data_IF_578465983477
#
_entry.id   IF_578465983477
#
_cell.length_a   1.000
_cell.length_b   1.000
_cell.length_c   1.000
_cell.angle_alpha   90.00
_cell.angle_beta   90.00
_cell.angle_gamma   90.00
#
_symmetry.space_group_name_H-M   'P 1'
#
loop_
_entity.id
_entity.type
_entity.pdbx_description
1 polymer ?
#
# COMPACT_ATOMS: atom_id res chain seq x y z
N UNK A 1 -3.99 26.74 -11.01
CA UNK A 1 -4.18 27.88 -9.92
C UNK A 1 -2.78 27.98 -9.29
N UNK A 2 -1.81 28.67 -8.98
CA UNK A 2 -0.94 28.54 -8.08
C UNK A 2 0.36 27.58 -8.33
N UNK A 3 0.52 26.60 -9.55
CA UNK A 3 1.44 26.08 -9.66
C UNK A 3 2.82 26.77 -9.88
N UNK A 4 2.76 27.83 -10.46
CA UNK A 4 4.20 28.52 -10.71
C UNK A 4 5.14 29.29 -9.65
N UNK A 5 4.32 29.03 -8.47
CA UNK A 5 4.95 29.79 -6.95
C UNK A 5 5.42 29.06 -6.09
N UNK A 6 5.97 27.66 -6.51
CA UNK A 6 6.67 26.53 -5.21
C UNK A 6 5.74 26.01 -4.59
N UNK A 7 5.91 25.58 -3.48
CA UNK A 7 5.88 24.88 -2.70
C UNK A 7 3.92 25.39 -2.10
N UNK A 8 2.96 25.16 -1.40
CA UNK A 8 1.63 25.58 -0.90
C UNK A 8 1.36 26.02 -2.21
N UNK A 9 1.02 25.74 -3.09
CA UNK A 9 -0.17 25.96 -4.11
C UNK A 9 -1.46 25.56 -4.01
N UNK A 10 -1.44 24.52 -2.92
CA UNK A 10 -2.89 24.33 -2.96
C UNK A 10 -3.87 25.87 -1.81
N UNK A 11 -2.87 26.06 -1.02
CA UNK A 11 -3.15 27.17 -0.31
C UNK A 11 -3.63 28.32 -1.06
N UNK A 12 -1.95 29.10 -2.06
CA UNK A 12 -2.01 30.18 -2.44
C UNK A 12 -3.70 29.90 -4.00
N UNK A 13 -3.46 28.81 -4.28
CA UNK A 13 -4.87 28.81 -5.05
C UNK A 13 -5.83 28.66 -4.51
N UNK A 14 -6.20 28.66 -3.41
CA UNK A 14 -7.55 28.63 -2.57
C UNK A 14 -7.80 30.22 -2.17
N UNK A 15 -6.55 30.99 -2.34
CA UNK A 15 -6.82 32.37 -1.61
C UNK A 15 -7.40 32.96 -2.81
N UNK A 16 -6.51 32.69 -4.20
CA UNK A 16 -6.77 33.39 -5.73
C UNK A 16 -8.07 33.01 -6.23
N UNK A 17 -8.65 32.53 -6.19
CA UNK A 17 -10.11 31.37 -6.11
C UNK A 17 -11.21 32.31 -5.60
N UNK A 18 -10.57 32.70 -4.42
CA UNK A 18 -11.98 33.74 -3.50
C UNK A 18 -12.01 34.80 -4.67
N UNK A 19 -10.90 35.63 -5.19
CA UNK A 19 -11.24 36.71 -5.77
C UNK A 19 -12.12 36.41 -7.37
N UNK A 20 -11.49 35.12 -7.84
CA UNK A 20 -12.24 34.55 -9.09
C UNK A 20 -13.66 34.76 -8.76
N UNK A 21 -13.93 33.53 -8.14
CA UNK A 21 -15.35 33.24 -7.53
C UNK A 21 -16.05 34.71 -7.25
N UNK A 22 -15.97 35.83 -6.54
CA UNK A 22 -16.33 37.08 -6.54
C UNK A 22 -16.72 37.73 -8.28
N UNK A 23 -15.82 37.85 -8.91
CA UNK A 23 -15.58 38.46 -10.25
C UNK A 23 -16.66 37.58 -10.92
N UNK A 24 -16.90 36.33 -10.91
CA UNK A 24 -17.76 35.30 -11.82
C UNK A 24 -19.19 35.26 -10.97
N UNK A 25 -19.21 36.07 -9.81
CA UNK A 25 -20.59 36.32 -9.14
C UNK A 25 -21.25 34.74 -8.84
N UNK A 26 -20.14 33.97 -7.85
CA UNK A 26 -20.86 32.87 -7.48
C UNK A 26 -21.87 33.15 -6.22
N UNK A 27 -22.62 32.48 -5.92
CA UNK A 27 -23.26 32.36 -4.67
C UNK A 27 -22.20 31.94 -3.70
N UNK A 28 -22.47 32.21 -1.73
CA UNK A 28 -21.64 32.05 -1.05
C UNK A 28 -21.60 30.79 -1.40
N UNK A 29 -22.44 29.86 -1.38
CA UNK A 29 -22.06 28.14 -1.03
C UNK A 29 -21.23 27.45 -1.98
N UNK A 30 -21.47 28.59 -3.54
CA UNK A 30 -20.22 27.92 -4.87
C UNK A 30 -19.23 27.98 -4.62
N UNK A 31 -18.82 29.44 -3.69
CA UNK A 31 -18.03 29.85 -3.03
C UNK A 31 -16.81 29.16 -2.74
N UNK A 32 -17.90 28.60 -1.63
CA UNK A 32 -16.78 28.05 -0.49
C UNK A 32 -16.66 26.64 -0.79
N UNK A 33 -17.39 26.39 -1.93
CA UNK A 33 -17.03 24.68 -2.54
C UNK A 33 -16.04 24.87 -3.72
N UNK A 34 -16.02 25.67 -4.39
CA UNK A 34 -14.66 25.64 -5.23
C UNK A 34 -13.10 26.47 -4.48
N UNK A 35 -13.51 27.09 -3.21
CA UNK A 35 -11.97 26.84 -2.62
C UNK A 35 -11.65 25.81 -1.96
N UNK A 36 -12.55 25.37 -1.38
CA UNK A 36 -12.27 24.08 -1.13
C UNK A 36 -11.91 22.90 -1.67
N UNK A 37 -12.61 22.75 -2.79
CA UNK A 37 -11.86 21.72 -3.95
C UNK A 37 -10.70 22.48 -4.26
N UNK A 38 -10.38 23.77 -4.69
CA UNK A 38 -8.71 24.28 -4.89
C UNK A 38 -7.90 23.86 -3.72
N UNK A 39 -8.20 23.96 -2.21
CA UNK A 39 -7.06 23.50 -1.12
C UNK A 39 -7.25 22.59 -1.14
N UNK A 40 -7.92 21.17 -1.03
CA UNK A 40 -8.14 19.90 -1.08
C UNK A 40 -7.88 19.00 -2.40
N UNK A 41 -7.65 19.59 -3.84
CA UNK A 41 -7.59 18.55 -4.93
C UNK A 41 -6.61 17.68 -4.53
N UNK A 42 -5.19 17.56 -3.78
CA UNK A 42 -4.08 16.52 -3.89
C UNK A 42 -4.74 15.96 -2.81
N UNK A 43 -5.81 16.01 -1.71
CA UNK A 43 -5.98 15.07 -0.70
C UNK A 43 -6.75 13.47 -0.92
N UNK A 44 -7.77 13.73 -1.72
CA UNK A 44 -8.01 12.33 -2.23
C UNK A 44 -7.05 11.24 -2.70
N UNK A 45 -5.97 11.98 -3.80
CA UNK A 45 -4.97 10.94 -4.46
C UNK A 45 -4.33 10.57 -3.08
N UNK A 46 -4.03 11.86 -2.40
CA UNK A 46 -2.31 11.65 -1.43
C UNK A 46 -3.51 10.20 -0.38
N UNK A 47 -4.19 10.24 0.13
CA UNK A 47 -4.71 9.31 0.92
C UNK A 47 -5.52 8.24 0.39
N UNK A 48 -6.13 8.01 -1.23
CA UNK A 48 -6.30 6.67 -1.11
C UNK A 48 -4.92 6.21 -1.24
N UNK A 49 -3.69 7.04 -2.12
CA UNK A 49 -2.68 6.09 -2.65
C UNK A 49 -1.44 5.64 -1.79
N UNK A 50 -1.74 6.54 -0.72
CA UNK A 50 -0.27 6.44 0.12
C UNK A 50 -0.62 5.78 1.83
N UNK A 51 -2.15 6.18 2.01
CA UNK A 51 -2.39 5.76 3.44
C UNK A 51 -3.51 4.48 3.27
N UNK A 52 -2.88 3.61 4.65
CA UNK A 52 -3.94 2.29 4.36
C UNK A 52 -5.34 2.89 5.22
N UNK A 53 -6.10 2.47 4.05
CA UNK A 53 -7.70 2.52 3.81
C UNK A 53 -8.64 1.31 4.63
N UNK A 54 -7.45 0.65 4.88
CA UNK A 54 -8.35 -0.39 6.46
C UNK A 54 -7.78 0.47 7.98
N UNK A 55 -6.98 1.53 7.89
CA UNK A 55 -6.99 2.29 9.38
C UNK A 55 -8.48 3.03 9.54
N UNK A 56 -8.92 3.03 10.40
CA UNK A 56 -10.14 3.49 10.65
C UNK A 56 -9.67 5.16 11.08
N UNK A 57 -8.93 5.24 11.62
CA UNK A 57 -8.12 6.60 11.95
C UNK A 57 -8.16 7.68 10.08
N UNK A 58 -7.54 6.79 9.15
CA UNK A 58 -7.64 7.45 8.09
C UNK A 58 -8.55 7.93 7.74
N UNK A 59 -10.02 7.00 7.83
CA UNK A 59 -11.12 7.20 7.18
C UNK A 59 -11.35 8.35 7.91
N UNK A 60 -11.72 8.47 9.29
CA UNK A 60 -12.33 9.27 9.83
C UNK A 60 -11.65 11.03 9.67
N UNK A 61 -10.46 11.15 9.87
CA UNK A 61 -9.68 11.88 9.55
C UNK A 61 -10.21 12.50 7.97
N UNK A 62 -10.09 11.82 7.15
CA UNK A 62 -10.93 11.88 5.76
C UNK A 62 -12.20 12.55 5.54
N UNK A 63 -13.09 11.69 6.53
CA UNK A 63 -14.61 12.16 6.26
C UNK A 63 -14.59 13.63 7.24
N UNK A 64 -13.97 13.86 8.55
CA UNK A 64 -14.44 14.66 8.95
C UNK A 64 -13.70 16.52 8.16
N UNK A 65 -12.49 16.03 7.35
CA UNK A 65 -11.99 16.78 6.71
C UNK A 65 -12.98 17.21 5.35
N UNK A 66 -13.62 15.90 4.99
CA UNK A 66 -14.85 16.24 3.55
C UNK A 66 -15.80 17.49 4.00
N UNK A 67 -16.42 17.13 5.72
CA UNK A 67 -17.31 17.25 6.21
C UNK A 67 -19.11 17.61 5.43
N UNK A 68 -19.14 16.75 4.47
CA UNK A 68 -20.13 16.77 3.61
C UNK A 68 -19.85 15.33 2.35
N UNK A 69 -21.34 15.05 2.34
CA UNK A 69 -21.52 14.34 1.15
C UNK A 69 -21.47 14.91 -0.24
N UNK A 70 -21.59 16.20 -0.29
CA UNK A 70 -21.45 16.94 -1.56
C UNK A 70 -19.87 17.21 -1.70
N UNK A 71 -19.20 17.78 -0.54
CA UNK A 71 -17.93 17.81 -0.73
C UNK A 71 -16.88 16.83 -1.48
N UNK A 72 -17.46 15.58 -0.84
CA UNK A 72 -16.51 14.02 -1.26
C UNK A 72 -16.91 14.12 -2.53
N UNK A 73 -18.36 14.11 -2.99
CA UNK A 73 -18.95 14.03 -4.47
C UNK A 73 -18.13 15.18 -4.99
N UNK A 74 -17.60 15.94 -5.11
CA UNK A 74 -17.43 17.00 -5.88
C UNK A 74 -15.75 17.04 -6.01
N UNK A 75 -15.06 17.03 -4.82
CA UNK A 75 -13.80 15.83 -4.58
C UNK A 75 -13.23 14.52 -5.72
N UNK A 76 -14.33 14.18 -5.44
CA UNK A 76 -13.78 12.54 -6.26
C UNK A 76 -14.06 13.04 -7.98
N UNK A 77 -14.91 13.64 -8.23
CA UNK A 77 -15.32 14.26 -9.50
C UNK A 77 -13.53 15.01 -10.28
N UNK A 78 -13.56 15.79 -9.59
CA UNK A 78 -11.96 16.58 -9.29
C UNK A 78 -10.50 15.62 -9.42
N UNK A 79 -11.15 14.94 -8.67
CA UNK A 79 -9.96 13.76 -8.77
C UNK A 79 -9.75 12.49 -9.36
N UNK A 80 -10.43 12.37 -10.16
CA UNK A 80 -10.66 12.01 -11.01
C UNK A 80 -10.92 12.17 -13.05
N UNK A 81 -10.85 13.54 -12.62
CA UNK A 81 -11.02 14.96 -13.95
C UNK A 81 -9.14 14.97 -13.93
N UNK A 82 -8.68 15.11 -12.36
CA UNK A 82 -6.62 15.62 -12.73
C UNK A 82 -6.17 14.40 -13.08
N UNK A 83 -5.99 13.49 -12.20
CA UNK A 83 -5.22 12.29 -12.47
C UNK A 83 -5.58 11.38 -13.95
N UNK A 84 -6.58 11.78 -14.84
CA UNK A 84 -7.00 11.40 -15.97
C UNK A 84 -5.99 12.37 -16.86
N UNK A 85 -6.28 13.73 -16.27
CA UNK A 85 -5.73 15.02 -17.47
C UNK A 85 -4.03 14.86 -17.27
N UNK A 86 -3.26 14.47 -16.29
CA UNK A 86 -1.88 14.13 -16.58
C UNK A 86 -1.44 13.03 -17.64
N UNK A 87 -2.39 12.33 -18.08
CA UNK A 87 -1.68 11.33 -19.30
C UNK A 87 -2.51 9.89 -19.19
N UNK A 88 -2.54 8.95 -20.12
CA UNK A 88 -3.17 7.68 -20.39
C UNK A 88 -2.38 6.87 -19.03
N UNK A 89 -1.28 6.45 -18.78
CA UNK A 89 -0.72 5.98 -18.77
C UNK A 89 -0.67 6.13 -16.67
N UNK A 90 -1.27 7.20 -16.46
CA UNK A 90 -1.33 7.41 -14.92
C UNK A 90 -2.90 6.92 -13.85
N UNK A 91 -3.48 6.46 -15.32
CA UNK A 91 -5.00 5.87 -14.78
C UNK A 91 -4.80 4.66 -14.85
N UNK A 92 -5.25 3.77 -14.16
CA UNK A 92 -5.63 2.12 -14.31
C UNK A 92 -6.41 1.75 -13.21
N UNK A 93 -6.98 0.40 -13.69
CA UNK A 93 -8.33 0.15 -12.90
C UNK A 93 -7.99 0.15 -11.42
N UNK A 94 -6.36 -0.11 -11.06
CA UNK A 94 -6.29 -0.07 -9.49
C UNK A 94 -6.41 0.69 -8.97
N UNK A 95 -5.74 2.33 -9.52
CA UNK A 95 -5.96 3.35 -9.11
C UNK A 95 -7.43 3.64 -8.82
N UNK A 96 -8.45 3.28 -9.93
CA UNK A 96 -9.50 3.28 -9.85
C UNK A 96 -10.49 2.53 -8.67
N UNK A 97 -9.69 1.54 -8.38
CA UNK A 97 -10.16 0.99 -7.25
C UNK A 97 -10.36 1.61 -6.08
N UNK A 98 -8.70 1.98 -5.38
CA UNK A 98 -8.55 2.35 -4.46
C UNK A 98 -9.40 3.54 -4.12
N UNK A 99 -9.30 4.51 -5.41
CA UNK A 99 -10.42 6.02 -4.79
C UNK A 99 -11.57 5.51 -4.82
N UNK A 100 -12.36 4.51 -5.48
CA UNK A 100 -13.65 4.03 -5.15
C UNK A 100 -14.01 3.40 -3.23
N UNK A 101 -13.25 3.01 -3.22
CA UNK A 101 -12.91 1.87 -1.78
C UNK A 101 -13.03 3.55 -0.61
N UNK A 102 -11.90 4.63 -1.24
CA UNK A 102 -12.09 5.86 -0.39
C UNK A 102 -13.32 6.22 -0.22
N UNK A 103 -13.90 6.98 -1.19
CA UNK A 103 -14.94 7.14 -1.72
C UNK A 103 -16.28 6.47 -0.98
N UNK A 104 -15.94 5.23 -1.26
CA UNK A 104 -17.31 4.42 -0.06
C UNK A 104 -17.06 4.30 0.86
N UNK A 105 -16.55 3.91 1.81
CA UNK A 105 -15.75 4.17 3.19
C UNK A 105 -16.13 5.53 3.68
N UNK A 106 -15.92 6.64 2.85
CA UNK A 106 -16.08 7.71 3.33
C UNK A 106 -17.27 7.87 3.75
N UNK A 107 -18.03 7.59 2.56
CA UNK A 107 -19.34 8.37 2.43
C UNK A 107 -20.49 7.30 3.32
N UNK A 108 -19.87 6.08 4.08
CA UNK A 108 -20.74 5.21 4.89
C UNK A 108 -20.45 6.85 6.82
N UNK A 109 -19.06 6.76 6.76
CA UNK A 109 -18.87 7.71 7.56
C UNK A 109 -19.74 8.73 8.08
N UNK A 110 -19.75 9.82 6.79
CA UNK A 110 -20.09 10.81 6.62
C UNK A 110 -21.84 10.59 6.73
N UNK A 111 -22.65 9.72 6.09
CA UNK A 111 -23.87 9.12 5.99
C UNK A 111 -24.28 8.84 8.00
N UNK A 112 -23.64 8.24 8.63
CA UNK A 112 -23.29 7.62 9.79
C UNK A 112 -23.46 9.22 10.94
N UNK A 113 -22.56 10.14 10.46
CA UNK A 113 -22.33 11.78 10.92
C UNK A 113 -23.41 12.19 10.89
N UNK A 114 -23.98 12.53 9.68
CA UNK A 114 -25.61 12.66 9.67
C UNK A 114 -26.87 12.41 10.67
N UNK A 115 -26.93 10.87 10.77
CA UNK A 115 -27.75 10.64 11.61
C UNK A 115 -27.72 10.62 12.95
N UNK A 116 -26.35 11.00 13.47
CA UNK A 116 -26.16 11.35 14.93
C UNK A 116 -25.60 10.16 15.63
N UNK A 117 -25.61 8.30 14.45
CA UNK A 117 -25.56 7.51 14.82
C UNK A 117 -23.23 6.91 14.86
N UNK A 118 -22.79 8.26 14.75
CA UNK A 118 -21.44 8.04 14.82
C UNK A 118 -20.89 7.97 16.08
N UNK A 119 -20.95 6.27 16.63
CA UNK A 119 -19.86 6.22 17.84
C UNK A 119 -19.16 5.61 16.80
N UNK A 120 -17.65 5.72 17.50
CA UNK A 120 -16.72 4.69 17.35
C UNK A 120 -17.38 3.76 17.29
N UNK A 121 -17.09 3.15 16.34
CA UNK A 121 -17.43 1.72 16.09
C UNK A 121 -16.91 0.90 17.10
N UNK A 122 -17.23 0.30 18.06
CA UNK A 122 -16.58 -0.72 18.76
C UNK A 122 -15.70 -1.81 17.80
N UNK A 123 -14.79 -1.49 18.01
CA UNK A 123 -13.40 -2.49 17.13
C UNK A 123 -13.97 -4.18 17.27
N UNK A 124 -13.84 -4.16 18.95
CA UNK A 124 -14.07 -5.68 19.45
C UNK A 124 -15.61 -5.75 19.12
N UNK A 125 -17.03 -5.25 18.87
CA UNK A 125 -18.04 -5.80 18.18
C UNK A 125 -17.91 -5.79 16.84
N UNK A 126 -17.43 -5.05 16.21
CA UNK A 126 -16.92 -5.37 14.64
C UNK A 126 -16.07 -6.86 14.67
N UNK A 127 -14.95 -6.66 15.13
CA UNK A 127 -14.02 -7.87 14.85
C UNK A 127 -14.88 -9.17 15.81
N UNK A 128 -15.25 -9.33 16.60
CA UNK A 128 -16.33 -10.28 17.11
C UNK A 128 -17.61 -10.57 15.86
N UNK A 129 -17.86 -9.64 15.33
CA UNK A 129 -19.14 -10.28 13.77
C UNK A 129 -18.27 -10.60 12.62
N UNK A 130 -17.62 -10.12 12.53
CA UNK A 130 -16.74 -10.69 11.59
C UNK A 130 -16.02 -11.71 11.48
N UNK A 131 -15.41 -12.49 13.00
CA UNK A 131 -15.48 -13.57 13.26
C UNK A 131 -16.42 -14.73 13.21
N UNK A 132 -17.33 -14.22 13.56
CA UNK A 132 -18.54 -15.03 13.99
C UNK A 132 -18.79 -15.34 12.51
N UNK A 133 -19.07 -14.30 11.07
CA UNK A 133 -19.15 -14.73 10.14
C UNK A 133 -18.51 -15.83 9.72
N UNK A 134 -16.98 -15.42 9.44
CA UNK A 134 -16.20 -16.51 8.80
C UNK A 134 -15.91 -17.17 9.24
N UNK A 135 -16.09 -17.61 11.00
CA UNK A 135 -16.93 -18.96 11.13
C UNK A 135 -17.98 -19.96 10.43
N UNK A 136 -18.88 -19.30 10.58
CA UNK A 136 -20.31 -19.87 10.02
C UNK A 136 -20.10 -20.31 8.66
N UNK A 137 -18.93 -19.60 7.98
CA UNK A 137 -19.12 -19.83 6.39
C UNK A 137 -18.37 -21.07 6.20
N UNK A 138 -16.95 -20.88 7.24
CA UNK A 138 -15.34 -22.06 6.97
C UNK A 138 -16.21 -23.43 8.00
N UNK A 139 -17.21 -23.27 8.67
CA UNK A 139 -17.27 -24.49 9.35
C UNK A 139 -18.74 -24.81 8.08
N UNK A 140 -19.14 -24.83 6.83
CA UNK A 140 -19.52 -25.29 6.48
C UNK A 140 -19.49 -26.86 5.55
N UNK A 141 -17.66 -26.55 5.32
CA UNK A 141 -16.71 -27.24 4.84
C UNK A 141 -15.83 -27.75 5.38
N UNK A 142 -15.43 -26.87 6.51
CA UNK A 142 -14.32 -27.66 7.08
C UNK A 142 -14.82 -28.18 8.90
N UNK A 143 -13.72 -28.73 9.22
CA UNK A 143 -13.57 -29.14 10.94
C UNK A 143 -13.61 -27.95 11.71
N UNK A 144 -15.06 -27.95 12.99
CA UNK A 144 -14.87 -26.51 13.46
C UNK A 144 -13.60 -26.41 14.26
N UNK A 145 -12.85 -27.57 14.51
CA UNK A 145 -11.74 -27.23 15.52
C UNK A 145 -10.38 -26.35 14.01
N UNK A 146 -10.33 -26.63 13.38
CA UNK A 146 -9.39 -26.33 12.06
C UNK A 146 -9.84 -24.77 12.34
N UNK A 147 -11.28 -24.31 12.28
CA UNK A 147 -11.58 -23.14 11.86
C UNK A 147 -11.35 -22.25 13.16
N UNK A 148 -11.61 -22.89 14.16
CA UNK A 148 -11.27 -22.02 15.58
C UNK A 148 -9.95 -21.75 15.86
N UNK A 149 -9.20 -22.69 15.45
CA UNK A 149 -7.50 -22.53 15.58
C UNK A 149 -7.28 -21.52 14.66
N UNK A 150 -7.36 -21.69 13.35
CA UNK A 150 -7.44 -20.48 12.38
C UNK A 150 -7.71 -19.08 12.92
N UNK A 151 -9.04 -19.07 13.48
CA UNK A 151 -9.67 -18.00 14.76
C UNK A 151 -8.34 -17.08 15.17
N UNK A 152 -8.34 -18.23 16.38
CA UNK A 152 -7.43 -17.75 17.70
C UNK A 152 -5.97 -17.85 17.20
N UNK A 153 -5.49 -18.17 16.12
CA UNK A 153 -3.74 -17.95 15.58
C UNK A 153 -3.55 -16.93 14.99
N UNK A 154 -5.13 -15.86 14.22
CA UNK A 154 -4.61 -14.75 13.12
C UNK A 154 -4.56 -13.78 13.65
N UNK A 155 -4.01 -12.84 14.00
CA UNK A 155 -3.75 -11.40 14.40
C UNK A 155 -5.32 -10.74 14.22
N UNK A 156 -6.07 -9.87 15.04
CA UNK A 156 -6.98 -9.18 14.94
C UNK A 156 -6.65 -8.32 13.67
N UNK A 157 -6.16 -7.72 13.12
CA UNK A 157 -5.70 -6.66 12.65
C UNK A 157 -6.41 -7.45 11.01
N UNK A 158 -6.00 -8.66 11.23
CA UNK A 158 -6.11 -9.66 10.06
C UNK A 158 -7.90 -9.73 9.35
N UNK A 159 -8.51 -9.72 10.47
CA UNK A 159 -9.98 -9.85 10.01
C UNK A 159 -10.58 -8.70 9.77
N UNK A 160 -9.66 -7.23 10.36
CA UNK A 160 -10.01 -6.04 10.27
C UNK A 160 -9.32 -5.55 9.09
N UNK A 161 -8.53 -6.07 8.52
CA UNK A 161 -7.83 -5.74 7.16
C UNK A 161 -8.38 -6.18 5.88
N UNK A 162 -8.41 -7.33 5.79
CA UNK A 162 -8.90 -8.07 5.14
C UNK A 162 -10.18 -8.78 4.33
N UNK A 163 -10.80 -8.79 2.84
CA UNK A 163 -12.17 -8.67 2.84
C UNK A 163 -12.35 -10.30 3.26
N UNK A 164 -13.65 -10.11 3.91
CA UNK A 164 -13.91 -11.61 4.08
C UNK A 164 -14.07 -12.52 3.25
N UNK A 165 -15.18 -12.49 1.80
CA UNK A 165 -14.89 -12.75 1.00
C UNK A 165 -13.27 -13.81 0.41
N UNK A 166 -11.94 -13.37 0.88
CA UNK A 166 -10.77 -13.76 0.43
C UNK A 166 -10.45 -14.82 1.46
N UNK A 167 -11.24 -14.74 2.77
CA UNK A 167 -10.79 -15.35 3.94
C UNK A 167 -10.61 -16.75 3.84
N UNK A 168 -11.69 -17.23 3.39
CA UNK A 168 -12.16 -18.40 2.82
C UNK A 168 -10.70 -19.39 2.11
N UNK A 169 -10.29 -18.49 1.05
CA UNK A 169 -9.06 -18.97 -0.08
C UNK A 169 -7.86 -18.89 1.22
N UNK A 170 -7.71 -17.80 1.96
CA UNK A 170 -6.75 -18.04 3.12
C UNK A 170 -6.31 -18.99 4.48
N UNK A 171 -7.68 -19.47 4.37
CA UNK A 171 -7.91 -20.66 5.32
C UNK A 171 -7.06 -21.41 4.62
N UNK A 172 -7.93 -22.24 3.43
CA UNK A 172 -7.42 -23.27 2.52
C UNK A 172 -5.97 -23.33 2.29
N UNK A 173 -5.55 -22.16 2.00
CA UNK A 173 -3.45 -21.97 1.74
C UNK A 173 -3.04 -22.63 2.92
N UNK A 174 -3.42 -21.58 4.27
CA UNK A 174 -3.03 -22.02 5.52
C UNK A 174 -2.93 -23.67 5.89
N UNK A 175 -4.02 -24.53 5.65
CA UNK A 175 -4.11 -25.84 5.69
C UNK A 175 -2.95 -26.59 4.95
N UNK A 176 -3.08 -26.18 3.54
CA UNK A 176 -2.16 -26.67 2.50
C UNK A 176 -0.51 -26.25 3.44
N UNK A 177 -0.14 -25.67 3.66
CA UNK A 177 1.17 -25.75 4.46
C UNK A 177 1.43 -26.18 4.89
N UNK A 178 2.47 -27.14 4.64
CA UNK A 178 2.91 -28.25 5.95
C UNK A 178 4.44 -27.88 6.23
N UNK A 179 4.54 -26.76 7.18
CA UNK A 179 5.76 -26.28 7.22
C UNK A 179 6.99 -26.75 6.73
N UNK A 180 6.63 -26.91 5.13
CA UNK A 180 8.35 -27.03 4.76
C UNK A 180 7.92 -25.83 3.02
N UNK A 181 8.85 -24.91 2.51
CA UNK A 181 8.84 -24.38 1.82
C UNK A 181 7.61 -23.25 1.79
N UNK A 182 6.56 -23.09 0.70
CA UNK A 182 6.11 -22.18 1.02
C UNK A 182 4.85 -22.77 -0.12
N UNK A 183 3.06 -22.36 0.66
CA UNK A 183 1.85 -22.96 0.03
C UNK A 183 1.72 -21.09 -0.84
N UNK A 184 1.44 -21.41 -2.07
CA UNK A 184 1.46 -20.01 -2.77
C UNK A 184 -0.44 -20.00 -3.40
N UNK A 185 -1.15 -19.01 -3.03
CA UNK A 185 -2.56 -19.20 -3.73
C UNK A 185 -2.39 -17.74 -5.02
N UNK A 186 -2.94 -17.77 -6.16
CA UNK A 186 -2.83 -16.66 -6.90
C UNK A 186 -4.75 -16.63 -7.55
N UNK A 187 -5.05 -15.87 -7.30
CA UNK A 187 -6.20 -15.37 -7.86
C UNK A 187 -6.17 -13.84 -8.95
N UNK A 188 -6.75 -14.09 -10.30
CA UNK A 188 -6.48 -13.47 -10.82
C UNK A 188 -8.06 -12.16 -11.30
N UNK A 189 -7.92 -10.82 -11.00
CA UNK A 189 -9.15 -9.92 -11.26
C UNK A 189 -8.92 -9.27 -12.69
N UNK A 190 -8.92 -9.61 -13.91
CA UNK A 190 -9.48 -8.48 -15.12
C UNK A 190 -9.54 -7.56 -15.22
N UNK A 191 -10.70 -7.08 -14.35
CA UNK A 191 -11.50 -6.06 -14.36
C UNK A 191 -10.60 -5.21 -13.66
N UNK A 192 -9.26 -5.20 -12.41
CA UNK A 192 -8.60 -4.26 -12.02
C UNK A 192 -7.25 -4.27 -12.32
N UNK A 193 -6.86 -5.14 -13.62
CA UNK A 193 -5.85 -5.49 -14.20
C UNK A 193 -4.58 -5.86 -13.31
N UNK A 194 -5.10 -6.82 -11.98
CA UNK A 194 -3.89 -7.49 -11.09
C UNK A 194 -4.59 -8.72 -10.74
N UNK A 195 -3.38 -9.14 -10.07
CA UNK A 195 -3.82 -10.72 -9.66
C UNK A 195 -3.16 -10.08 -7.88
N UNK A 196 -3.75 -11.22 -7.12
CA UNK A 196 -3.81 -11.76 -5.81
C UNK A 196 -2.73 -12.61 -5.92
N UNK A 197 -1.54 -12.78 -4.80
CA UNK A 197 -0.58 -13.82 -4.79
C UNK A 197 -0.62 -14.01 -3.15
N UNK A 198 -1.02 -14.71 -2.62
CA UNK A 198 -0.91 -15.13 -1.19
C UNK A 198 -0.28 -16.33 -1.29
N UNK A 199 0.64 -15.81 -0.31
CA UNK A 199 2.20 -16.98 0.36
C UNK A 199 1.87 -17.26 1.87
N UNK A 200 1.80 -18.52 1.91
CA UNK A 200 2.30 -18.97 3.30
C UNK A 200 3.47 -20.02 3.81
N UNK A 201 4.18 -19.51 4.53
CA UNK A 201 5.34 -20.05 4.59
C UNK A 201 5.72 -19.64 6.58
N UNK A 202 6.57 -20.39 7.06
CA UNK A 202 7.07 -20.05 8.35
C UNK A 202 8.17 -19.00 8.33
N UNK A 203 7.60 -17.63 9.22
CA UNK A 203 8.40 -16.80 9.57
C UNK A 203 9.97 -17.03 9.57
N UNK A 204 11.16 -15.78 9.19
CA UNK A 204 12.19 -15.73 9.02
C UNK A 204 12.80 -14.16 8.53
N UNK A 205 13.73 -14.34 9.06
CA UNK A 205 14.86 -12.64 9.00
C UNK A 205 14.71 -12.65 7.02
N UNK A 206 14.03 -11.52 7.03
CA UNK A 206 14.19 -10.70 5.50
C UNK A 206 13.23 -11.36 4.30
N UNK A 207 12.31 -12.44 4.95
CA UNK A 207 11.19 -12.94 4.01
C UNK A 207 10.66 -12.21 3.22
N UNK A 208 9.93 -10.88 3.98
CA UNK A 208 9.44 -10.38 2.63
C UNK A 208 10.12 -9.46 1.74
N UNK A 209 11.69 -9.06 2.04
CA UNK A 209 12.71 -8.94 1.13
C UNK A 209 13.13 -10.12 -0.11
N UNK A 210 12.92 -11.00 0.18
CA UNK A 210 13.21 -12.23 -0.66
C UNK A 210 12.10 -12.25 -1.75
N UNK A 211 10.78 -12.45 -1.20
CA UNK A 211 9.73 -12.81 -1.78
C UNK A 211 9.33 -11.47 -2.76
N UNK A 212 9.93 -9.98 -2.55
CA UNK A 212 10.05 -9.30 -3.26
C UNK A 212 11.29 -8.95 -4.48
N UNK A 213 12.38 -9.45 -4.16
CA UNK A 213 13.27 -9.86 -4.87
C UNK A 213 12.62 -11.17 -5.85
N UNK A 214 11.76 -11.85 -5.43
CA UNK A 214 11.71 -12.72 -6.02
C UNK A 214 10.61 -12.35 -7.17
N UNK A 215 9.62 -11.72 -6.78
CA UNK A 215 8.43 -11.15 -7.56
C UNK A 215 9.47 -9.89 -9.08
N UNK A 216 10.29 -8.93 -8.24
CA UNK A 216 11.03 -8.15 -9.31
C UNK A 216 11.86 -9.02 -10.28
N UNK A 217 12.82 -10.31 -10.13
CA UNK A 217 13.16 -10.95 -10.73
C UNK A 217 11.61 -11.48 -12.19
N UNK A 218 11.15 -11.40 -11.38
CA UNK A 218 10.05 -12.42 -12.66
C UNK A 218 9.25 -11.20 -13.18
N UNK A 219 9.81 -10.09 -12.86
CA UNK A 219 9.03 -8.86 -13.44
C UNK A 219 7.35 -8.87 -13.54
N UNK A 220 6.98 -9.10 -11.60
CA UNK A 220 6.02 -8.87 -11.55
C UNK A 220 5.95 -7.52 -10.44
N UNK A 221 5.09 -6.52 -10.65
CA UNK A 221 5.09 -5.03 -10.31
C UNK A 221 4.31 -5.71 -8.72
N UNK A 222 4.82 -5.14 -7.57
CA UNK A 222 3.90 -4.90 -6.55
C UNK A 222 3.05 -4.19 -6.19
N UNK A 223 1.76 -3.78 -6.44
CA UNK A 223 1.08 -2.65 -5.93
C UNK A 223 0.39 -2.17 -4.77
N UNK A 224 0.50 -3.52 -3.57
CA UNK A 224 0.49 -3.60 -2.71
C UNK A 224 0.58 -4.76 -1.83
N UNK A 225 1.14 -4.70 -0.72
CA UNK A 225 1.48 -6.02 0.10
C UNK A 225 0.99 -6.05 1.31
N UNK A 226 -0.25 -6.61 2.59
CA UNK A 226 -0.21 -6.90 3.71
C UNK A 226 0.60 -8.56 4.16
N UNK A 227 1.21 -8.27 5.01
CA UNK A 227 1.95 -8.81 5.77
C UNK A 227 1.24 -9.71 7.24
N UNK A 228 1.19 -10.98 7.69
CA UNK A 228 0.65 -11.10 8.99
C UNK A 228 1.39 -12.46 9.51
N UNK A 229 2.07 -12.20 11.05
CA UNK A 229 2.45 -13.24 11.41
C UNK A 229 1.34 -13.91 12.10
N UNK A 230 1.18 -14.57 12.29
CA UNK A 230 0.19 -15.84 13.07
C UNK A 230 0.87 -16.37 14.42
N UNK A 231 0.09 -16.45 15.37
CA UNK A 231 0.62 -16.93 16.46
C UNK A 231 1.56 -17.94 16.59
N UNK A 232 1.01 -18.95 15.92
CA UNK A 232 2.04 -20.50 15.50
C UNK A 232 3.51 -20.04 14.63
N UNK A 233 3.55 -19.32 14.57
CA UNK A 233 4.83 -18.95 13.51
C UNK A 233 4.44 -18.85 12.15
N UNK A 234 3.59 -18.97 11.84
CA UNK A 234 2.68 -18.74 10.63
C UNK A 234 3.18 -17.45 9.98
N UNK A 235 3.37 -17.54 8.82
CA UNK A 235 3.33 -16.10 8.13
C UNK A 235 1.96 -16.15 6.79
N UNK A 236 1.16 -15.02 6.71
CA UNK A 236 0.47 -15.45 5.37
C UNK A 236 0.46 -13.84 4.97
N UNK A 237 1.77 -13.89 3.78
CA UNK A 237 1.46 -12.83 3.19
C UNK A 237 0.45 -12.86 2.41
N UNK A 238 0.01 -11.47 1.46
CA UNK A 238 -1.06 -11.04 0.69
C UNK A 238 -0.44 -10.13 -0.47
N UNK A 239 -0.27 -10.40 -1.76
CA UNK A 239 0.58 -9.23 -2.26
C UNK A 239 -0.76 -9.01 -3.65
N UNK A 240 -1.39 -7.38 -4.22
CA UNK A 240 -1.77 -7.32 -5.54
C UNK A 240 -0.88 -7.29 -6.12
N UNK A 241 -0.21 -8.00 -6.75
CA UNK A 241 0.50 -7.43 -8.15
C UNK A 241 0.01 -7.05 -9.81
N UNK A 242 0.91 -6.58 -10.50
CA UNK A 242 0.30 -6.24 -11.78
C UNK A 242 1.70 -6.97 -12.52
N UNK A 243 1.22 -7.06 -14.48
CA UNK A 243 2.53 -7.31 -15.38
C UNK A 243 2.32 -6.20 -15.79
N UNK A 244 3.09 -5.26 -15.81
CA UNK A 244 3.79 -4.25 -16.55
C UNK A 244 2.54 -3.41 -17.27
N UNK A 245 1.70 -3.13 -17.01
CA UNK A 245 0.16 -2.83 -17.28
C UNK A 245 0.01 -2.94 -19.06
N UNK A 246 0.15 -3.94 -19.21
CA UNK A 246 -0.31 -5.08 -20.17
C UNK A 246 -1.51 -6.37 -19.69
N UNK A 247 -2.76 -6.22 -20.22
CA UNK A 247 -3.66 -6.80 -20.19
C UNK A 247 -3.01 -8.56 -20.33
N UNK A 248 -2.45 -8.95 -20.31
CA UNK A 248 -1.94 -10.09 -20.15
C UNK A 248 -2.14 -11.12 -18.81
N UNK A 249 -3.51 -11.08 -18.47
CA UNK A 249 -3.79 -11.56 -17.33
C UNK A 249 -3.76 -13.14 -17.41
N UNK A 250 -3.61 -14.07 -18.40
CA UNK A 250 -3.16 -14.99 -18.47
C UNK A 250 -1.23 -15.03 -18.45
N UNK A 251 -0.87 -14.65 -17.48
CA UNK A 251 0.24 -15.34 -17.30
C UNK A 251 0.36 -16.97 -17.77
N UNK A 252 1.03 -17.35 -18.65
CA UNK A 252 0.67 -19.09 -19.18
C UNK A 252 1.01 -19.92 -17.59
N UNK A 253 0.70 -20.74 -17.12
CA UNK A 253 0.64 -21.68 -15.50
C UNK A 253 2.43 -21.64 -15.44
N UNK A 254 2.78 -22.27 -16.42
CA UNK A 254 4.28 -22.01 -16.80
C UNK A 254 4.93 -21.13 -15.77
N UNK A 255 4.83 -19.63 -16.01
CA UNK A 255 5.24 -18.70 -15.22
C UNK A 255 5.21 -18.97 -13.64
N UNK A 256 3.63 -18.85 -13.23
CA UNK A 256 3.36 -19.42 -11.85
C UNK A 256 4.06 -20.36 -11.37
N UNK A 257 4.12 -21.34 -12.21
CA UNK A 257 4.75 -22.70 -11.49
C UNK A 257 6.33 -22.47 -11.54
N UNK A 258 6.84 -21.41 -12.56
CA UNK A 258 8.42 -21.54 -12.12
C UNK A 258 8.71 -20.20 -11.08
N UNK A 259 7.38 -19.02 -10.80
CA UNK A 259 7.56 -18.23 -9.69
C UNK A 259 7.52 -18.92 -8.35
N UNK A 260 6.62 -20.03 -8.31
CA UNK A 260 6.70 -21.16 -7.20
C UNK A 260 7.95 -21.88 -6.96
N UNK A 261 8.25 -22.43 -7.81
CA UNK A 261 9.86 -22.91 -7.79
C UNK A 261 11.42 -22.40 -7.58
N UNK A 262 11.01 -21.14 -7.94
CA UNK A 262 11.56 -20.19 -7.53
C UNK A 262 11.99 -19.60 -6.17
N UNK A 263 10.66 -19.19 -5.91
CA UNK A 263 10.46 -18.94 -4.20
C UNK A 263 11.01 -19.98 -3.31
N UNK A 264 10.71 -21.21 -3.61
CA UNK A 264 10.73 -22.44 -3.02
C UNK A 264 12.60 -22.28 -2.63
N UNK A 265 13.45 -22.48 -3.98
CA UNK A 265 14.65 -22.15 -3.93
C UNK A 265 15.52 -21.17 -3.52
N UNK A 266 14.68 -20.20 -3.34
CA UNK A 266 15.32 -18.77 -2.43
C UNK A 266 14.47 -19.22 -0.55
N UNK A 267 14.18 -19.70 -0.29
CA UNK A 267 13.46 -19.98 0.79
C UNK A 267 14.14 -21.23 1.23
N UNK A 268 14.75 -22.16 0.46
CA UNK A 268 15.53 -23.18 1.28
C UNK A 268 17.07 -22.74 1.03
N UNK A 269 17.46 -21.63 0.60
CA UNK A 269 18.75 -21.00 0.28
C UNK A 269 19.39 -21.68 -0.77
N UNK A 270 18.83 -22.25 -1.63
CA UNK A 270 19.73 -22.91 -2.93
C UNK A 270 20.10 -22.04 -4.02
N UNK A 271 18.98 -20.35 -4.07
CA UNK A 271 19.24 -19.34 -4.53
C UNK A 271 19.56 -18.30 -3.78
N UNK A 272 20.41 -17.25 -3.71
CA UNK A 272 20.53 -16.12 -3.29
C UNK A 272 19.67 -15.15 -3.81
N UNK A 273 18.64 -14.49 -3.20
CA UNK A 273 17.62 -13.62 -4.00
C UNK A 273 18.99 -12.46 -4.84
N UNK A 274 19.83 -11.59 -3.79
CA UNK A 274 20.36 -10.18 -4.27
C UNK A 274 21.24 -11.06 -5.46
N UNK A 275 21.56 -12.13 -5.73
CA UNK A 275 22.30 -12.80 -7.29
C UNK A 275 20.98 -12.82 -8.15
N UNK A 276 19.85 -13.13 -7.70
CA UNK A 276 19.01 -13.37 -8.52
C UNK A 276 18.16 -11.91 -9.62
N UNK A 277 18.33 -10.96 -8.49
CA UNK A 277 18.13 -9.80 -9.05
C UNK A 277 19.64 -9.14 -9.65
N UNK A 278 20.33 -9.07 -9.11
CA UNK A 278 21.43 -9.09 -10.04
C UNK A 278 21.40 -9.11 -11.35
N UNK A 279 21.28 -10.57 -11.61
CA UNK A 279 21.26 -11.04 -12.59
C UNK A 279 20.14 -10.78 -13.98
N UNK A 280 18.58 -10.38 -13.32
CA UNK A 280 17.43 -10.01 -13.94
C UNK A 280 17.84 -8.34 -14.37
N UNK A 281 18.43 -7.32 -13.86
CA UNK A 281 18.98 -6.25 -14.03
C UNK A 281 19.66 -6.28 -14.98
N UNK A 282 20.87 -7.16 -15.01
CA UNK A 282 22.32 -6.80 -16.17
C UNK A 282 21.44 -7.87 -17.45
N UNK A 283 20.04 -8.04 -17.73
CA UNK A 283 19.42 -8.13 -19.16
C UNK A 283 18.58 -7.15 -19.42
N UNK A 284 18.60 -5.78 -19.05
CA UNK A 284 18.02 -4.78 -19.53
C UNK A 284 19.06 -3.66 -20.33
N UNK A 285 18.82 -3.33 -20.93
CA UNK A 285 19.36 -2.05 -21.80
C UNK A 285 19.23 -0.57 -21.03
N UNK A 286 20.70 -0.29 -20.06
CA UNK A 286 20.65 0.75 -19.41
C UNK A 286 19.89 1.81 -19.85
N UNK A 287 18.70 2.63 -19.98
CA UNK A 287 17.84 3.54 -20.21
C UNK A 287 18.76 4.80 -19.31
N UNK A 288 18.92 5.91 -20.31
CA UNK A 288 19.23 7.05 -19.45
C UNK A 288 17.94 7.38 -18.49
N UNK A 289 17.96 7.20 -17.40
CA UNK A 289 17.18 7.67 -16.30
C UNK A 289 16.84 8.94 -16.36
N UNK A 290 15.89 9.57 -16.26
CA UNK A 290 15.74 11.22 -15.64
C UNK A 290 16.19 11.29 -14.41
N UNK A 291 17.23 12.05 -13.58
CA UNK A 291 17.21 12.45 -12.51
C UNK A 291 15.80 12.78 -11.83
N UNK A 292 15.69 11.71 -10.90
CA UNK A 292 14.79 11.97 -9.29
C UNK A 292 15.42 12.07 -8.42
N UNK A 293 15.09 13.09 -7.41
CA UNK A 293 15.54 13.37 -6.18
C UNK A 293 14.88 12.42 -5.14
N UNK A 294 15.80 11.04 -4.91
CA UNK A 294 15.84 10.81 -3.78
C UNK A 294 14.96 11.45 -2.67
N UNK A 295 14.67 11.08 -1.81
CA UNK A 295 13.91 11.37 -0.80
C UNK A 295 13.05 10.23 0.30
N UNK A 296 13.31 10.20 1.80
CA UNK A 296 12.50 10.12 2.68
C UNK A 296 12.15 10.66 3.51
N UNK A 297 10.76 10.45 4.28
CA UNK A 297 10.02 10.75 4.99
C UNK A 297 9.70 10.00 6.02
N UNK A 298 9.22 10.19 6.81
CA UNK A 298 8.77 9.38 8.10
C UNK A 298 7.93 10.49 8.84
N UNK A 299 7.11 9.75 9.11
CA UNK A 299 5.04 10.21 9.54
C UNK A 299 4.82 9.13 10.98
N UNK A 300 4.91 9.39 11.83
CA UNK A 300 4.41 8.70 13.05
C UNK A 300 2.90 9.26 13.39
N UNK A 301 2.37 10.29 12.85
CA UNK A 301 0.88 11.07 12.84
C UNK A 301 -0.05 10.03 11.87
N UNK A 302 0.29 9.73 10.43
CA UNK A 302 -0.16 9.15 9.51
C UNK A 302 -1.07 8.08 9.80
N UNK A 303 -0.58 6.81 10.88
CA UNK A 303 -0.96 5.77 11.50
C UNK A 303 -1.30 5.74 12.65
N UNK A 304 -2.06 5.08 13.57
CA UNK A 304 -2.74 5.11 14.59
C UNK A 304 -1.50 3.59 15.21
N UNK A 305 -1.28 2.80 14.52
CA UNK A 305 -0.17 1.66 15.31
C UNK A 305 1.03 1.71 14.58
N UNK A 306 1.22 2.10 13.19
CA UNK A 306 2.66 2.37 12.67
C UNK A 306 3.75 3.58 12.28
N UNK A 307 4.83 3.18 12.25
CA UNK A 307 5.49 4.42 12.14
C UNK A 307 5.36 3.92 10.17
N UNK A 308 4.50 5.71 9.30
CA UNK A 308 5.09 5.43 8.00
C UNK A 308 6.17 5.75 7.40
N UNK A 309 6.84 5.27 6.64
CA UNK A 309 8.00 5.51 6.13
C UNK A 309 7.58 5.42 4.44
N UNK A 310 7.55 6.88 3.95
CA UNK A 310 7.41 7.16 2.36
C UNK A 310 9.00 7.29 1.90
N UNK A 311 9.37 6.57 1.01
CA UNK A 311 10.58 6.34 -0.11
C UNK A 311 9.97 6.76 -1.78
N UNK A 312 10.30 8.17 -1.82
CA UNK A 312 10.68 8.98 -3.49
C UNK A 312 12.12 8.24 -3.81
N UNK A 313 11.98 7.90 -4.91
CA UNK A 313 13.06 7.51 -5.82
C UNK A 313 12.73 7.62 -7.09
N UNK A 314 14.05 6.96 -8.22
CA UNK A 314 13.89 6.49 -9.55
C UNK A 314 13.50 5.63 -9.49
N UNK A 315 12.61 4.77 -10.41
CA UNK A 315 11.97 3.41 -11.03
C UNK A 315 13.05 2.94 -11.31
N UNK A 316 13.29 1.41 -10.80
CA UNK A 316 14.70 0.91 -11.35
C UNK A 316 14.18 -0.72 -10.73
N UNK A 317 14.75 -1.58 -11.66
CA UNK A 317 14.04 -3.17 -11.17
C UNK A 317 15.21 -3.58 -9.98
N UNK A 318 14.61 -3.44 -9.06
CA UNK A 318 14.59 -4.28 -7.88
C UNK A 318 15.15 -3.24 -6.46
N UNK A 319 14.64 -2.08 -7.04
CA UNK A 319 14.50 -1.23 -5.81
C UNK A 319 13.47 -1.59 -4.91
N UNK A 320 12.22 -1.75 -5.22
CA UNK A 320 12.16 -2.76 -3.54
C UNK A 320 12.28 -3.52 -3.09
N UNK A 321 13.36 -4.48 -3.48
CA UNK A 321 13.67 -5.07 -3.13
C UNK A 321 14.82 -4.05 -2.27
N UNK A 322 15.53 -3.72 -2.57
CA UNK A 322 16.60 -3.00 -1.80
C UNK A 322 16.32 -2.29 -0.34
N UNK A 323 15.04 -1.23 -0.84
CA UNK A 323 14.54 -0.85 0.09
C UNK A 323 13.76 -1.50 1.47
N UNK A 324 13.34 -3.03 0.82
CA UNK A 324 12.72 -4.08 2.20
C UNK A 324 14.14 -4.73 2.67
N UNK A 325 14.66 -4.82 2.20
CA UNK A 325 16.05 -5.31 2.28
C UNK A 325 16.70 -4.43 3.48
N UNK A 326 16.94 -3.49 3.66
CA UNK A 326 17.77 -2.45 4.14
C UNK A 326 16.54 -2.10 5.47
N UNK A 327 15.52 -2.04 5.51
CA UNK A 327 14.40 -1.71 6.43
C UNK A 327 14.52 -3.30 7.42
N UNK A 328 14.56 -4.02 6.70
CA UNK A 328 15.01 -5.82 7.37
C UNK A 328 16.52 -5.51 8.36
N UNK A 329 17.48 -5.15 7.28
CA UNK A 329 18.45 -4.50 8.22
C UNK A 329 18.51 -3.79 9.65
N UNK A 330 17.37 -2.98 9.22
CA UNK A 330 17.82 -1.95 10.24
C UNK A 330 16.38 -2.68 11.65
N UNK A 331 16.47 -3.64 11.61
CA UNK A 331 15.53 -4.54 12.26
C UNK A 331 13.88 -3.89 12.62
N UNK A 332 13.57 -3.78 11.19
CA UNK A 332 11.77 -3.12 10.98
C UNK A 332 11.41 -3.98 10.67
N UNK A 333 10.13 -4.50 11.16
CA UNK A 333 9.36 -4.81 10.50
C UNK A 333 7.69 -4.15 9.74
N UNK A 334 7.71 -4.87 8.65
CA UNK A 334 7.04 -4.13 7.62
C UNK A 334 5.52 -5.22 7.75
N UNK A 335 4.78 -4.09 8.00
CA UNK A 335 3.13 -4.93 8.11
C UNK A 335 2.15 -4.57 6.84
N UNK A 336 2.54 -3.39 6.19
CA UNK A 336 2.10 -2.77 4.58
C UNK A 336 2.65 -2.26 4.21
N UNK A 337 2.66 -2.65 2.86
CA UNK A 337 3.56 -1.74 1.60
C UNK A 337 2.41 -1.22 0.28
N UNK A 338 2.39 -0.04 0.20
CA UNK A 338 2.00 0.37 -1.24
C UNK A 338 2.77 1.36 -1.64
N UNK A 339 2.79 0.20 -3.01
CA UNK A 339 3.89 0.85 -3.48
C UNK A 339 2.73 1.56 -5.38
N UNK A 340 3.65 2.83 -5.46
CA UNK A 340 3.23 3.25 -6.47
C UNK A 340 4.08 3.83 -7.34
N UNK A 341 4.40 3.38 -8.60
CA UNK A 341 5.11 3.74 -9.92
C UNK A 341 4.51 5.02 -10.72
N UNK A 342 4.80 6.24 -10.80
CA UNK A 342 4.42 7.27 -12.04
C UNK A 342 5.74 7.29 -13.06
N UNK A 343 5.82 6.72 -14.27
CA UNK A 343 6.18 6.75 -15.07
C UNK A 343 7.82 6.68 -14.77
N UNK A 344 8.41 7.69 -14.42
CA UNK A 344 9.88 7.21 -13.54
C UNK A 344 10.38 6.82 -12.42
N UNK A 345 9.50 7.21 -11.62
CA UNK A 345 9.82 7.98 -9.76
C UNK A 345 8.31 6.28 -9.54
N UNK A 346 8.75 6.15 -8.40
CA UNK A 346 8.50 5.20 -7.44
C UNK A 346 8.10 6.26 -6.05
N UNK A 347 7.14 5.99 -5.67
CA UNK A 347 6.46 6.45 -4.08
C UNK A 347 6.11 5.85 -3.52
N UNK A 348 7.04 4.73 -2.93
CA UNK A 348 6.41 3.53 -1.83
C UNK A 348 6.32 4.04 -0.35
N UNK A 349 5.13 3.46 0.07
CA UNK A 349 5.07 3.69 1.47
C UNK A 349 5.08 2.89 1.74
N UNK A 350 5.50 2.74 3.17
CA UNK A 350 5.69 1.11 3.92
C UNK A 350 5.17 1.60 5.63
N UNK A 351 4.70 0.66 6.11
CA UNK A 351 4.19 0.67 7.62
C UNK A 351 4.50 -0.20 8.16
N UNK A 352 5.68 0.06 9.51
CA UNK A 352 6.54 -0.37 9.86
C UNK A 352 6.57 -0.64 11.24
N UNK A 353 7.17 -1.72 12.39
CA UNK A 353 6.86 -1.20 13.59
C UNK A 353 8.96 -1.85 13.61
N UNK A 354 8.89 -1.26 14.95
CA UNK A 354 10.38 -2.02 15.42
C UNK A 354 9.99 -3.66 15.56
N UNK A 355 11.37 -4.43 15.84
CA UNK A 355 10.87 -5.59 16.49
C UNK A 355 10.45 -5.85 17.76
N UNK A 356 10.09 -5.15 18.90
CA UNK A 356 9.25 -5.13 19.80
C UNK A 356 7.83 -5.17 19.39
N UNK A 357 7.50 -4.75 18.06
CA UNK A 357 6.15 -4.47 17.55
C UNK A 357 5.56 -2.86 17.92
N UNK A 358 6.24 -2.20 18.11
CA UNK A 358 5.79 -0.69 18.66
C UNK A 358 6.65 0.25 17.71
N UNK A 359 5.92 1.52 17.35
CA UNK A 359 6.50 3.02 16.56
C UNK A 359 8.02 3.15 17.20
N UNK A 360 8.13 3.34 16.07
CA UNK A 360 10.00 3.90 16.24
C UNK A 360 9.80 5.52 16.51
N UNK A 361 9.99 5.82 17.89
CA UNK A 361 9.39 7.21 18.34
C UNK A 361 11.25 7.85 18.33
N UNK A 362 11.95 7.10 18.74
CA UNK A 362 13.10 8.35 18.80
C UNK A 362 13.79 8.82 17.82
N UNK A 363 14.10 10.10 18.43
CA UNK A 363 14.19 10.85 16.65
C UNK A 363 15.31 10.75 16.28
N UNK A 364 16.61 10.23 17.31
CA UNK A 364 17.71 9.75 16.54
C UNK A 364 17.89 8.65 15.73
N UNK A 365 16.84 7.51 16.26
CA UNK A 365 16.45 6.13 15.51
C UNK A 365 15.91 6.73 14.09
N UNK A 366 15.05 7.66 13.96
CA UNK A 366 14.34 7.92 12.69
C UNK A 366 15.39 8.57 12.10
N UNK A 367 16.41 9.65 12.34
CA UNK A 367 17.11 9.62 11.48
C UNK A 367 18.29 8.92 11.12
N UNK A 368 18.74 7.49 11.54
CA UNK A 368 19.06 6.61 11.29
C UNK A 368 18.87 6.06 10.65
N UNK A 369 17.79 5.48 10.05
CA UNK A 369 16.22 5.14 9.40
C UNK A 369 16.62 5.81 8.22
N UNK A 370 15.96 7.12 8.55
CA UNK A 370 16.42 8.07 6.75
C UNK A 370 17.76 7.94 6.23
N UNK A 371 18.69 8.11 6.86
CA UNK A 371 20.15 8.05 6.18
C UNK A 371 20.65 6.93 5.92
N UNK A 372 20.08 6.06 6.30
CA UNK A 372 20.40 4.20 5.45
C UNK A 372 19.69 3.91 4.34
N UNK A 373 18.83 4.10 4.59
CA UNK A 373 17.65 4.27 3.33
C UNK A 373 18.23 5.27 2.19
N UNK A 374 18.33 6.21 2.48
CA UNK A 374 19.05 7.39 1.68
C UNK A 374 20.15 6.79 1.34
N UNK A 375 21.07 6.03 1.82
CA UNK A 375 22.54 5.63 1.46
C UNK A 375 22.20 4.63 0.34
N UNK A 376 21.31 3.55 0.76
CA UNK A 376 21.46 2.31 0.31
C UNK A 376 20.64 2.85 -1.66
N UNK A 377 19.99 3.77 -1.37
CA UNK A 377 19.26 3.97 -2.69
C UNK A 377 19.79 5.32 -3.77
N UNK A 378 20.57 5.79 -3.23
CA UNK A 378 21.87 6.99 -4.25
C UNK A 378 22.94 6.30 -4.29
N UNK A 379 23.22 6.32 -5.75
CA UNK A 379 24.45 6.20 -6.47
C UNK A 379 25.71 6.66 -5.66
N UNK A 380 26.78 6.14 -5.18
CA UNK A 380 28.17 6.64 -4.85
C UNK A 380 28.36 7.92 -5.40
N UNK A 381 28.53 8.11 -6.47
CA UNK A 381 29.07 9.23 -7.28
C UNK A 381 28.06 10.73 -7.42
N UNK A 382 26.82 10.39 -6.92
CA UNK A 382 25.50 11.27 -6.25
C UNK A 382 26.00 11.63 -5.09
N UNK A 383 26.34 10.85 -4.61
CA UNK A 383 26.43 11.43 -2.78
C UNK A 383 27.56 12.55 -2.77
N UNK A 384 28.11 12.61 -3.51
CA UNK A 384 29.06 14.00 -3.19
C UNK A 384 28.85 15.13 -4.00
N UNK A 385 27.66 15.21 -4.31
CA UNK A 385 27.30 16.05 -4.69
C UNK A 385 25.80 16.66 -4.68
N UNK A 386 25.18 15.94 -3.63
CA UNK A 386 24.19 16.29 -2.44
C UNK A 386 24.67 17.73 -1.31
N UNK A 387 24.15 19.19 -0.95
CA UNK A 387 24.18 19.55 0.30
C UNK A 387 22.99 19.16 1.08
N UNK A 388 24.05 18.47 2.50
CA UNK A 388 22.95 18.14 3.36
C UNK A 388 21.97 19.20 3.70
N UNK A 389 20.47 19.40 3.48
CA UNK A 389 19.59 20.38 4.14
C UNK A 389 18.30 19.43 4.67
#
# INVERSE_FOLDING_TARGET
IGKGFGGGHSERGAVMVRRIAQRMRLNVDDSALVEFLVRHHLLMTHTAFRRDLEDEKTICDFAQTMGSVNNLKMLYLLTYADVRGVGPDVWNPWKASLLGELYVKTLTVLEDMEKGEFHRQDIRAALGRIQARVREELSATSLPEEVDHFIEVMPERYFLSMAENEMPAHFALMQEYKGRGAAVAIEHFPEKDCSTVAICTSDRPGLFASIAGVMAAMRLDILNARIFTAKDGRILDVFRVSHGGRSEIAMAEQRWSRFRSTLEAVLDGSIEVERLVERSQSTLLRKRMPKVLTSIQIDNEASALYTVVEVYTADRLGVLFRITYTLHQLGLSIHVAKISTNVDQVADVFFVTAEQGDKVEESARIEEIRQTLYASLVPDDERLAAPLH
#
